data_IF_015342930456
#
_entry.id   IF_015342930456
#
_cell.length_a   1.000
_cell.length_b   1.000
_cell.length_c   1.000
_cell.angle_alpha   90.00
_cell.angle_beta   90.00
_cell.angle_gamma   90.00
#
_symmetry.space_group_name_H-M   'P 1'
#
loop_
_entity.id
_entity.type
_entity.pdbx_description
1 polymer ?
#
# COMPACT_ATOMS: atom_id res chain seq x y z
N UNK A 1 3.81 6.97 26.42
CA UNK A 1 4.61 6.63 25.46
C UNK A 1 4.63 6.78 24.30
N UNK A 2 5.15 7.87 23.14
CA UNK A 2 5.00 8.11 22.05
C UNK A 2 4.91 7.13 21.26
N UNK A 3 3.89 6.64 20.50
CA UNK A 3 3.97 5.25 19.67
C UNK A 3 4.13 6.44 18.19
N UNK A 4 4.97 5.80 17.28
CA UNK A 4 4.92 5.70 16.08
C UNK A 4 4.35 4.84 14.94
N UNK A 5 3.46 5.52 14.16
CA UNK A 5 3.01 4.42 13.21
C UNK A 5 3.37 4.86 12.20
N UNK A 6 3.41 4.29 11.11
CA UNK A 6 3.66 4.22 9.62
C UNK A 6 2.02 3.77 9.19
N UNK A 7 1.53 5.05 8.76
CA UNK A 7 0.82 3.99 6.88
C UNK A 7 1.21 4.43 5.80
N UNK A 8 1.50 3.70 5.19
CA UNK A 8 1.58 3.51 3.64
C UNK A 8 0.47 3.72 2.94
N UNK A 9 0.51 5.16 2.29
CA UNK A 9 -0.30 5.81 1.21
C UNK A 9 0.00 5.24 -0.82
N UNK A 10 -0.89 5.26 -1.01
CA UNK A 10 -0.82 5.16 -2.43
C UNK A 10 -1.80 5.86 -3.12
N UNK A 11 -1.99 5.67 -4.26
CA UNK A 11 -3.10 6.43 -5.20
C UNK A 11 -4.59 5.95 -4.75
N UNK A 12 -4.62 4.68 -4.96
CA UNK A 12 -5.83 3.51 -4.33
C UNK A 12 -6.62 3.83 -3.10
N UNK A 13 -8.13 3.03 -3.42
CA UNK A 13 -8.87 3.28 -2.83
C UNK A 13 -8.35 2.43 -1.06
N UNK A 14 -8.02 1.61 -1.42
CA UNK A 14 -7.44 0.39 -0.45
C UNK A 14 -6.81 1.06 0.81
N UNK A 15 -5.62 1.80 0.21
CA UNK A 15 -4.89 2.51 1.59
C UNK A 15 -5.39 3.49 1.78
N UNK A 16 -6.08 4.38 0.79
CA UNK A 16 -6.62 5.79 1.84
C UNK A 16 -8.03 5.05 2.81
N UNK A 17 -8.28 4.14 2.25
CA UNK A 17 -9.73 3.53 3.54
C UNK A 17 -8.70 2.63 4.58
N UNK A 18 -7.58 2.33 4.63
CA UNK A 18 -6.95 1.85 5.82
C UNK A 18 -6.41 2.77 6.37
N UNK A 19 -5.68 3.90 5.72
CA UNK A 19 -5.50 5.36 6.80
C UNK A 19 -6.73 5.94 7.61
N UNK A 20 -8.23 6.21 6.50
CA UNK A 20 -9.11 6.49 7.69
C UNK A 20 -9.24 5.42 8.76
N UNK A 21 -9.35 4.10 8.15
CA UNK A 21 -9.59 3.21 9.59
C UNK A 21 -8.64 3.33 10.71
N UNK A 22 -7.65 3.72 10.40
CA UNK A 22 -6.49 4.00 11.40
C UNK A 22 -7.15 4.97 12.24
N UNK A 23 -6.53 6.22 11.73
CA UNK A 23 -7.22 7.26 12.13
C UNK A 23 -8.91 6.63 13.47
N UNK A 24 -9.48 6.24 12.90
CA UNK A 24 -10.61 5.84 13.69
C UNK A 24 -10.56 5.03 14.81
N UNK A 25 -9.83 4.00 14.61
CA UNK A 25 -9.44 2.88 15.68
C UNK A 25 -8.48 2.32 16.52
N UNK A 26 -6.98 3.54 16.02
CA UNK A 26 -5.78 3.05 16.67
C UNK A 26 -5.45 4.36 17.34
N UNK A 27 -5.49 5.68 16.65
CA UNK A 27 -5.11 6.95 17.42
C UNK A 27 -6.20 7.15 18.28
N UNK A 28 -5.74 7.14 19.75
CA UNK A 28 -6.34 7.00 21.02
C UNK A 28 -5.57 8.44 21.96
N UNK A 29 -4.32 8.75 21.38
CA UNK A 29 -3.45 9.46 22.59
C UNK A 29 -3.41 10.51 21.68
N UNK A 30 -3.38 11.76 22.32
CA UNK A 30 -2.08 13.12 21.72
C UNK A 30 -0.96 12.73 21.66
N UNK A 31 -0.04 11.64 22.29
CA UNK A 31 0.99 11.62 22.09
C UNK A 31 1.17 10.32 20.59
N UNK A 32 0.42 10.19 19.65
CA UNK A 32 0.83 9.14 18.92
C UNK A 32 0.90 9.75 17.73
N UNK A 33 2.31 9.36 16.76
CA UNK A 33 2.39 10.25 15.37
C UNK A 33 2.41 8.89 14.67
N UNK A 34 1.40 9.74 13.52
CA UNK A 34 1.01 9.20 12.54
C UNK A 34 2.22 9.55 11.50
N UNK A 35 2.88 8.56 10.69
CA UNK A 35 3.51 9.06 9.52
C UNK A 35 3.49 8.27 8.24
N UNK A 36 2.84 9.72 7.32
CA UNK A 36 1.95 8.79 6.02
C UNK A 36 3.23 8.78 5.16
N UNK A 37 3.64 7.30 4.75
CA UNK A 37 4.54 7.22 3.75
C UNK A 37 3.67 7.12 2.30
N UNK A 38 4.49 7.74 1.18
CA UNK A 38 4.35 7.24 0.30
C UNK A 38 5.93 6.92 -0.63
N UNK A 39 5.68 5.61 -1.34
CA UNK A 39 6.67 5.22 -2.04
C UNK A 39 6.75 5.25 -3.46
N UNK A 40 7.69 6.63 -4.06
CA UNK A 40 7.27 7.02 -5.14
C UNK A 40 8.13 5.66 -6.26
N UNK A 41 7.39 4.99 -7.24
CA UNK A 41 7.96 4.39 -7.86
C UNK A 41 9.12 4.84 -8.67
N UNK A 42 10.59 3.77 -8.60
CA UNK A 42 11.58 3.87 -9.18
C UNK A 42 11.42 4.19 -10.68
N UNK A 43 12.65 5.24 -11.61
CA UNK A 43 12.77 5.32 -12.93
C UNK A 43 12.87 4.04 -12.87
N UNK A 44 11.87 3.68 -14.08
CA UNK A 44 12.03 2.13 -14.70
C UNK A 44 13.19 2.57 -16.15
N UNK A 45 14.53 2.61 -15.68
CA UNK A 45 15.43 3.09 -17.28
C UNK A 45 15.49 1.55 -17.88
N UNK A 46 14.76 0.92 -19.15
CA UNK A 46 15.18 0.17 -19.84
C UNK A 46 16.51 0.24 -20.26
N UNK A 47 17.23 -1.16 -19.98
CA UNK A 47 19.14 -1.15 -20.54
C UNK A 47 18.53 -1.07 -21.86
N UNK A 48 19.43 -0.09 -22.72
CA UNK A 48 19.70 -0.14 -24.03
C UNK A 48 20.16 -1.47 -24.42
N UNK A 49 19.47 -2.61 -24.74
CA UNK A 49 19.82 -3.78 -26.06
C UNK A 49 20.54 -3.19 -26.78
N UNK A 50 21.65 -3.97 -27.24
CA UNK A 50 22.10 -3.69 -28.51
C UNK A 50 21.37 -4.37 -29.44
N UNK A 51 21.56 -4.04 -31.24
CA UNK A 51 21.02 -4.82 -32.04
C UNK A 51 20.78 -6.65 -32.13
N UNK A 52 22.17 -6.91 -31.05
CA UNK A 52 22.35 -8.40 -30.40
C UNK A 52 21.39 -8.92 -29.05
N UNK A 53 20.68 -7.74 -28.75
CA UNK A 53 20.10 -8.40 -27.57
C UNK A 53 20.88 -8.45 -26.14
N UNK A 54 22.25 -8.13 -26.29
CA UNK A 54 23.14 -7.43 -24.85
C UNK A 54 22.84 -7.05 -24.31
N UNK A 55 23.33 -6.64 -23.05
CA UNK A 55 23.06 -4.99 -22.13
C UNK A 55 24.55 -4.09 -22.89
N UNK A 56 23.86 -3.43 -23.43
CA UNK A 56 25.37 -2.27 -23.70
C UNK A 56 26.00 -2.06 -22.60
N UNK A 57 27.29 -2.27 -23.08
CA UNK A 57 28.52 -2.09 -21.66
C UNK A 57 28.39 -0.52 -21.33
N UNK A 58 27.67 0.53 -21.82
CA UNK A 58 27.35 1.73 -21.41
C UNK A 58 27.08 1.99 -20.33
N UNK A 59 27.59 1.04 -19.02
CA UNK A 59 27.30 1.02 -18.01
C UNK A 59 28.37 1.79 -16.60
N UNK A 60 29.04 1.88 -17.52
CA UNK A 60 29.98 2.78 -16.45
C UNK A 60 30.46 4.74 -16.78
N UNK A 61 29.82 4.66 -17.92
CA UNK A 61 30.22 6.38 -18.25
C UNK A 61 29.12 6.91 -19.29
N UNK A 62 28.39 7.67 -18.35
CA UNK A 62 26.61 8.69 -18.50
C UNK A 62 26.13 8.43 -19.29
N UNK A 63 25.18 8.81 -19.26
CA UNK A 63 23.85 9.48 -20.08
C UNK A 63 22.70 8.50 -20.18
N UNK A 64 21.26 9.20 -19.81
CA UNK A 64 19.79 8.73 -20.04
C UNK A 64 19.50 8.73 -21.41
N UNK A 65 18.91 8.00 -21.97
CA UNK A 65 18.76 7.82 -23.33
C UNK A 65 17.50 8.82 -23.93
N UNK A 66 17.45 9.40 -22.88
CA UNK A 66 16.44 10.73 -22.41
C UNK A 66 17.07 12.05 -22.52
N UNK A 67 16.59 12.54 -23.37
CA UNK A 67 16.66 13.67 -23.43
C UNK A 67 16.98 14.56 -22.17
N UNK A 68 17.63 15.66 -21.12
CA UNK A 68 17.06 16.12 -20.07
C UNK A 68 16.01 16.51 -19.70
N UNK A 69 15.53 17.41 -20.36
CA UNK A 69 14.12 17.66 -21.00
C UNK A 69 12.68 16.83 -20.08
N UNK A 70 13.41 15.46 -21.15
CA UNK A 70 12.15 14.23 -20.83
C UNK A 70 12.56 14.06 -19.46
N UNK A 71 13.90 13.82 -18.98
CA UNK A 71 14.03 13.10 -17.50
C UNK A 71 13.62 14.23 -16.01
N UNK A 72 13.40 15.46 -16.71
CA UNK A 72 13.21 16.56 -15.74
C UNK A 72 10.90 16.24 -15.98
N UNK A 73 10.84 16.21 -16.91
CA UNK A 73 9.64 15.92 -17.51
C UNK A 73 8.90 14.60 -16.26
N UNK A 74 9.15 13.42 -16.65
CA UNK A 74 9.25 12.70 -16.21
C UNK A 74 9.42 12.63 -13.99
N UNK A 75 10.24 13.31 -13.86
CA UNK A 75 10.27 14.09 -12.47
C UNK A 75 9.78 14.73 -11.63
N UNK A 76 8.83 16.02 -12.57
CA UNK A 76 7.98 16.71 -12.12
C UNK A 76 6.53 16.30 -12.25
N UNK A 77 6.41 14.95 -12.93
CA UNK A 77 5.16 14.50 -13.29
C UNK A 77 5.44 13.27 -11.74
N UNK A 78 5.94 12.86 -11.40
CA UNK A 78 6.42 11.68 -10.19
C UNK A 78 6.39 12.26 -9.07
N UNK A 79 7.18 13.56 -9.29
CA UNK A 79 6.48 14.87 -8.00
C UNK A 79 4.81 15.43 -8.02
N UNK A 80 4.54 15.36 -8.81
CA UNK A 80 2.87 16.11 -8.86
C UNK A 80 2.30 15.03 -8.38
N UNK A 81 2.44 13.48 -9.09
CA UNK A 81 1.65 12.67 -8.24
C UNK A 81 1.94 12.36 -6.71
N UNK A 82 2.63 12.39 -6.34
CA UNK A 82 3.48 11.93 -4.78
C UNK A 82 3.15 13.12 -3.68
N UNK A 83 2.79 14.67 -4.46
CA UNK A 83 2.14 15.43 -3.55
C UNK A 83 0.51 15.70 -3.90
N UNK A 84 -0.08 15.19 -4.50
CA UNK A 84 -1.19 14.48 -5.02
C UNK A 84 -1.65 13.60 -4.24
N UNK A 85 -1.32 12.27 -4.23
CA UNK A 85 -1.45 11.41 -2.59
C UNK A 85 -1.08 11.89 -1.45
N UNK A 86 -0.05 12.49 -1.15
CA UNK A 86 0.27 12.86 0.21
C UNK A 86 -0.89 14.35 0.52
N UNK A 87 -1.51 14.67 -0.67
CA UNK A 87 -2.79 15.96 -0.26
C UNK A 87 -3.61 15.64 0.12
N UNK A 88 -3.96 14.08 -0.71
CA UNK A 88 -5.47 13.59 -0.39
C UNK A 88 -4.85 13.19 1.09
N UNK A 89 -4.04 12.25 1.17
CA UNK A 89 -4.08 11.53 2.79
C UNK A 89 -3.72 12.86 3.96
N UNK A 90 -3.49 14.02 3.80
CA UNK A 90 -3.59 14.82 5.25
C UNK A 90 -4.85 15.51 5.03
N UNK A 91 -5.82 15.51 4.04
CA UNK A 91 -7.02 15.80 3.72
C UNK A 91 -8.29 15.21 5.24
N UNK A 92 -7.66 13.63 4.70
CA UNK A 92 -8.18 13.01 5.85
C UNK A 92 -8.12 12.86 6.92
N UNK A 93 -6.64 13.27 7.34
CA UNK A 93 -6.51 13.38 8.74
C UNK A 93 -6.45 14.69 9.22
N UNK A 94 -7.46 15.51 8.53
CA UNK A 94 -7.91 17.09 9.07
C UNK A 94 -9.05 16.70 10.03
N UNK A 95 -9.72 15.64 10.17
CA UNK A 95 -10.96 15.65 11.57
C UNK A 95 -9.84 14.86 12.39
N UNK A 96 -8.83 14.64 12.51
CA UNK A 96 -8.01 14.41 13.79
C UNK A 96 -7.11 15.43 14.20
N UNK A 97 -7.28 16.30 14.14
CA UNK A 97 -6.62 17.51 15.14
C UNK A 97 -5.42 16.92 16.36
N UNK A 98 -5.75 16.09 16.94
CA UNK A 98 -4.81 15.18 18.08
C UNK A 98 -3.59 14.15 17.55
N UNK A 99 -3.99 14.06 16.77
CA UNK A 99 -2.68 12.93 16.05
C UNK A 99 -1.52 14.12 15.15
N UNK A 100 -0.16 13.67 15.71
CA UNK A 100 0.67 14.43 15.25
C UNK A 100 0.89 13.68 13.55
N UNK A 101 1.26 14.69 13.01
CA UNK A 101 1.21 14.14 11.57
C UNK A 101 2.52 14.41 10.72
N UNK A 102 2.95 13.54 10.29
CA UNK A 102 4.54 13.91 9.30
C UNK A 102 4.28 13.06 8.51
N UNK A 103 5.08 13.61 7.45
CA UNK A 103 5.11 13.01 5.76
C UNK A 103 6.26 12.61 4.99
N UNK A 104 6.53 11.65 4.61
CA UNK A 104 7.88 10.96 3.90
C UNK A 104 7.24 10.46 2.54
N UNK A 105 8.19 11.08 1.50
CA UNK A 105 7.86 10.30 -0.11
C UNK A 105 9.85 10.02 0.32
N UNK A 106 9.43 8.27 -0.58
CA UNK A 106 10.86 8.43 -0.71
C UNK A 106 10.73 7.24 -1.91
N UNK A 107 11.74 7.39 -2.63
CA UNK A 107 11.71 6.82 -4.19
C UNK A 107 12.41 5.56 -4.07
N UNK A 108 11.92 4.44 -4.59
CA UNK A 108 12.21 3.10 -4.31
C UNK A 108 10.82 2.03 -4.98
N UNK A 109 11.17 1.04 -4.93
CA UNK A 109 9.92 0.07 -4.68
C UNK A 109 9.32 0.36 -3.24
N UNK A 110 7.77 -0.27 -3.48
CA UNK A 110 7.28 -0.06 -2.12
C UNK A 110 7.35 -0.81 -1.26
N UNK A 111 7.84 -2.12 -1.68
CA UNK A 111 8.14 -2.78 -0.75
C UNK A 111 9.45 -3.11 0.24
N UNK A 112 10.31 -2.15 -0.52
CA UNK A 112 11.83 -2.37 -0.09
C UNK A 112 11.75 -0.83 1.07
N UNK A 113 10.89 0.06 0.49
CA UNK A 113 10.84 1.59 1.26
C UNK A 113 10.24 1.55 2.97
N UNK A 114 9.15 0.40 2.28
CA UNK A 114 8.33 0.60 3.53
C UNK A 114 8.92 -0.52 4.84
N UNK A 115 9.78 -1.48 4.53
CA UNK A 115 10.52 -2.13 5.20
C UNK A 115 11.72 -1.46 5.83
N UNK A 116 12.65 -0.75 5.35
CA UNK A 116 13.42 0.26 5.82
C UNK A 116 13.06 1.50 6.28
N UNK A 117 11.98 2.06 5.88
CA UNK A 117 11.38 2.96 6.61
C UNK A 117 10.84 2.70 8.19
N UNK A 118 10.47 1.31 8.26
CA UNK A 118 9.70 0.88 9.44
C UNK A 118 11.08 0.71 10.42
N UNK A 119 12.55 0.20 9.73
CA UNK A 119 13.72 -0.27 10.18
C UNK A 119 14.31 1.06 10.98
N UNK A 120 14.03 2.08 10.03
CA UNK A 120 15.21 3.47 10.16
C UNK A 120 14.26 4.09 11.13
N UNK A 121 13.01 4.02 11.12
CA UNK A 121 12.43 5.46 11.72
C UNK A 121 12.06 4.40 13.25
N UNK A 122 12.24 3.35 13.22
CA UNK A 122 11.83 2.38 14.70
C UNK A 122 10.55 2.63 15.03
N UNK A 123 9.48 2.24 13.97
CA UNK A 123 8.18 2.39 14.31
C UNK A 123 7.39 1.77 15.54
N UNK A 124 6.12 1.55 15.58
CA UNK A 124 5.99 0.56 16.52
C UNK A 124 4.59 -0.01 15.94
N UNK A 125 4.37 0.21 14.97
CA UNK A 125 3.42 -0.55 13.89
C UNK A 125 3.52 0.05 12.63
N UNK A 126 3.03 -0.74 11.73
CA UNK A 126 2.80 -0.24 10.14
C UNK A 126 1.57 -0.86 9.73
N UNK A 127 0.41 0.27 8.93
CA UNK A 127 -0.26 -0.23 8.71
C UNK A 127 -0.34 -0.05 6.97
N UNK A 128 -0.97 -0.89 6.19
CA UNK A 128 -1.40 -1.09 5.18
C UNK A 128 -2.64 -1.75 4.71
N UNK A 129 -2.62 -1.07 3.11
CA UNK A 129 -4.02 -2.07 2.76
C UNK A 129 -4.05 -2.99 2.54
N UNK A 130 -4.96 -3.93 2.19
CA UNK A 130 -4.97 -5.28 1.56
C UNK A 130 -4.59 -5.12 0.42
N UNK A 131 -4.70 -4.47 -0.29
CA UNK A 131 -5.04 -4.78 -1.91
C UNK A 131 -4.11 -3.09 -2.31
N UNK A 132 -3.17 -3.44 -3.82
CA UNK A 132 -2.75 -2.50 -4.23
C UNK A 132 -3.58 -2.08 -6.06
N UNK A 133 -2.54 -1.21 -6.95
CA UNK A 133 -3.22 -1.22 -7.92
C UNK A 133 -3.33 -2.39 -8.76
N UNK A 134 -4.56 -3.16 -8.36
CA UNK A 134 -4.78 -4.57 -9.66
C UNK A 134 -6.34 -5.22 -9.14
N UNK A 135 -6.86 -5.66 -10.19
CA UNK A 135 -7.98 -5.92 -10.10
C UNK A 135 -8.01 -7.74 -9.92
N UNK A 136 -7.35 -7.83 -8.73
CA UNK A 136 -7.24 -9.65 -8.13
C UNK A 136 -7.81 -10.14 -7.61
N UNK A 137 -9.21 -10.45 -8.15
CA UNK A 137 -10.69 -11.62 -7.63
C UNK A 137 -10.24 -12.71 -6.89
N UNK A 138 -10.15 -12.59 -5.49
CA UNK A 138 -10.23 -13.37 -4.27
C UNK A 138 -9.04 -13.17 -3.33
N UNK A 139 -9.56 -13.29 -1.95
CA UNK A 139 -8.31 -13.70 -0.61
C UNK A 139 -7.40 -13.44 -0.45
N UNK A 140 -6.34 -12.74 -1.53
CA UNK A 140 -4.89 -13.01 -1.26
C UNK A 140 -4.80 -11.40 -1.27
N UNK A 141 -3.63 -11.16 -0.39
CA UNK A 141 -3.31 -10.33 -0.03
C UNK A 141 -2.30 -9.54 -1.11
N UNK A 142 -2.57 -8.22 -0.98
CA UNK A 142 -1.57 -7.75 -2.15
C UNK A 142 0.22 -7.99 -2.05
N UNK A 143 0.63 -7.69 -3.02
CA UNK A 143 2.30 -8.34 -3.06
C UNK A 143 2.87 -7.63 -1.80
N UNK A 144 2.85 -6.00 -1.69
CA UNK A 144 3.49 -5.22 -1.29
C UNK A 144 3.36 -5.69 0.40
N UNK A 145 1.86 -5.85 0.47
CA UNK A 145 1.25 -6.12 2.33
C UNK A 145 1.65 -7.33 2.45
N UNK A 146 1.60 -8.23 1.33
CA UNK A 146 2.53 -9.53 2.07
C UNK A 146 3.93 -9.09 2.21
N UNK A 147 4.62 -9.11 1.53
CA UNK A 147 5.99 -8.89 1.51
C UNK A 147 6.38 -8.21 3.07
N UNK A 148 5.36 -7.21 3.47
CA UNK A 148 6.06 -6.35 4.63
C UNK A 148 5.69 -7.39 5.81
N UNK A 149 4.22 -8.26 5.97
CA UNK A 149 3.86 -9.10 7.02
C UNK A 149 5.15 -9.84 6.85
N UNK A 150 5.92 -10.37 6.07
CA UNK A 150 6.95 -11.32 6.65
C UNK A 150 8.34 -10.95 7.07
N UNK A 151 8.72 -9.39 6.35
CA UNK A 151 10.06 -9.34 6.61
C UNK A 151 10.57 -8.08 7.88
N UNK A 152 8.82 -7.43 7.90
CA UNK A 152 8.70 -6.49 9.04
C UNK A 152 8.70 -7.09 10.49
N UNK A 153 9.66 -6.31 11.53
CA UNK A 153 10.46 -6.48 12.62
C UNK A 153 8.68 -6.53 13.65
N UNK A 154 7.94 -5.11 13.65
CA UNK A 154 7.19 -4.64 14.01
C UNK A 154 5.66 -5.00 13.67
N UNK A 155 4.57 -4.77 14.37
CA UNK A 155 3.86 -5.47 13.92
C UNK A 155 3.10 -4.68 12.59
N UNK A 156 2.90 -5.62 11.98
CA UNK A 156 1.91 -5.04 10.63
C UNK A 156 0.42 -5.49 10.96
N UNK A 157 -0.33 -4.21 10.31
CA UNK A 157 -1.93 -4.13 10.62
C UNK A 157 -2.17 -4.08 8.67
N UNK A 158 -2.97 -4.78 8.50
CA UNK A 158 -3.63 -5.06 7.40
C UNK A 158 -5.40 -4.97 7.25
N UNK A 159 -4.70 -3.61 6.92
CA UNK A 159 -6.62 -3.32 6.90
C UNK A 159 -7.28 -4.06 5.52
N UNK A 160 -8.41 -4.23 5.54
CA UNK A 160 -9.42 -4.99 4.40
C UNK A 160 -10.68 -3.87 3.57
N UNK A 161 -10.89 -3.16 2.64
CA UNK A 161 -11.84 -2.51 3.17
C UNK A 161 -12.94 -3.67 2.80
N UNK A 162 -14.16 -3.28 3.16
CA UNK A 162 -14.89 -4.48 2.90
C UNK A 162 -16.01 -4.07 1.48
N UNK A 163 -15.93 -5.12 1.05
CA UNK A 163 -16.76 -5.04 -0.71
C UNK A 163 -18.26 -4.50 -0.41
N UNK A 164 -18.58 -3.46 -1.20
CA UNK A 164 -20.39 -3.56 -1.16
C UNK A 164 -21.10 -4.80 -1.22
N UNK A 165 -21.74 -5.62 -0.25
CA UNK A 165 -22.52 -7.05 -0.84
C UNK A 165 -23.68 -6.00 -2.02
N UNK A 166 -23.10 -7.18 -3.23
CA UNK A 166 -23.68 -7.25 -4.30
C UNK A 166 -25.03 -7.73 -3.70
N UNK A 167 -26.52 -7.56 -4.45
CA UNK A 167 -28.07 -8.13 -3.46
C UNK A 167 -27.83 -9.57 -4.12
N UNK A 168 -26.87 -10.25 -4.44
CA UNK A 168 -27.19 -11.27 -5.37
C UNK A 168 -26.24 -12.95 -4.78
N UNK A 169 -26.66 -12.61 -3.07
CA UNK A 169 -26.30 -13.93 -2.69
C UNK A 169 -27.69 -14.13 -1.88
N UNK A 170 -28.49 -14.82 -2.76
CA UNK A 170 -29.33 -15.80 -1.58
C UNK A 170 -28.80 -16.57 -0.46
N UNK A 171 -29.40 -16.16 0.03
CA UNK A 171 -29.06 -17.73 1.28
C UNK A 171 -29.32 -19.02 1.04
N UNK A 172 -28.57 -19.93 0.81
CA UNK A 172 -29.02 -21.31 0.86
C UNK A 172 -29.26 -21.83 2.13
N UNK A 173 -30.44 -21.52 2.36
CA UNK A 173 -30.56 -22.61 3.81
C UNK A 173 -30.35 -23.81 4.06
N UNK A 174 -29.02 -23.75 4.45
CA UNK A 174 -28.63 -25.68 4.89
C UNK A 174 -30.06 -26.34 5.36
N UNK A 175 -30.67 -27.07 4.74
CA UNK A 175 -31.39 -27.90 5.19
C UNK A 175 -31.27 -29.16 5.71
N UNK A 176 -30.41 -29.30 6.86
CA UNK A 176 -29.99 -30.16 7.53
C UNK A 176 -31.01 -31.23 7.80
N UNK A 177 -31.43 -32.62 7.49
CA UNK A 177 -31.67 -34.06 7.71
C UNK A 177 -32.54 -34.26 8.84
N UNK A 178 -34.08 -34.88 8.47
CA UNK A 178 -33.86 -35.92 9.29
C UNK A 178 -34.63 -36.93 8.55
N UNK A 179 -34.34 -38.48 8.74
CA UNK A 179 -34.73 -39.61 8.29
C UNK A 179 -35.34 -40.39 9.50
N UNK A 180 -36.72 -41.14 8.26
CA UNK A 180 -36.82 -42.72 8.45
C UNK A 180 -38.05 -42.68 7.27
N UNK A 181 -38.43 -44.38 6.82
CA UNK A 181 -37.61 -45.12 7.42
C UNK A 181 -39.62 -46.16 7.50
N UNK A 182 -39.42 -47.29 6.11
CA UNK A 182 -40.59 -48.30 6.31
C UNK A 182 -41.36 -48.42 4.91
N UNK A 183 -40.67 -49.70 4.52
CA UNK A 183 -41.29 -50.97 3.95
C UNK A 183 -42.77 -50.86 3.39
N UNK A 184 -42.66 -51.54 2.18
CA UNK A 184 -43.54 -52.65 1.64
C UNK A 184 -44.23 -53.32 2.72
N UNK A 185 -45.74 -53.03 1.43
CA UNK A 185 -46.11 -54.36 0.89
C UNK A 185 -47.02 -53.40 -0.57
#
# INVERSE_FOLDING_TARGET
>A
MERKIIVAVDEGEESSYALSWSLKNIFCSSSDTLILLYAKPPRTVYPSVDGTGRPSDILLRQGYLFSQDIVDTMERYGNEVAESVIRKAKKLCQDYPQVKVETKVECGDARDVICEAAEKLKVDMVVLGSHGYGALKRAFLGSVSNHCAQNIKCPVLIVKRPKKASPSSTPVAAMAASSAGGKQE
#
